data_IF_480617708115
#
_entry.id   IF_480617708115
#
_cell.length_a   1.000
_cell.length_b   1.000
_cell.length_c   1.000
_cell.angle_alpha   90.00
_cell.angle_beta   90.00
_cell.angle_gamma   90.00
#
_symmetry.space_group_name_H-M   'P 1'
#
loop_
_entity.id
_entity.type
_entity.pdbx_description
1 polymer ?
#
# COMPACT_ATOMS: atom_id res chain seq x y z
N UNK A 1 53.38 -23.38 2.05
CA UNK A 1 53.92 -22.24 1.64
C UNK A 1 52.20 -21.90 0.51
N UNK A 2 51.42 -21.58 1.24
CA UNK A 2 50.50 -20.37 1.31
C UNK A 2 50.02 -20.48 -0.51
N UNK A 3 48.53 -20.42 -0.07
CA UNK A 3 47.23 -19.53 -0.16
C UNK A 3 47.47 -18.44 -1.14
N UNK A 4 46.57 -18.61 -1.48
CA UNK A 4 45.43 -17.42 -2.03
C UNK A 4 45.45 -16.71 -3.48
N UNK A 5 44.05 -16.66 -4.21
CA UNK A 5 43.24 -15.76 -4.37
C UNK A 5 43.09 -15.28 -5.96
N UNK A 6 41.96 -15.45 -6.42
CA UNK A 6 41.09 -14.80 -7.10
C UNK A 6 41.58 -14.50 -9.13
N UNK A 7 40.87 -15.09 -9.60
CA UNK A 7 40.06 -13.91 -10.29
C UNK A 7 38.63 -14.78 -11.26
N UNK A 8 37.68 -14.08 -10.83
CA UNK A 8 36.41 -14.42 -11.24
C UNK A 8 36.54 -14.39 -13.14
N UNK A 9 35.50 -14.89 -13.80
CA UNK A 9 34.14 -14.54 -14.70
C UNK A 9 33.90 -15.71 -15.38
N UNK A 10 32.15 -15.57 -15.27
CA UNK A 10 31.66 -16.30 -16.04
C UNK A 10 30.79 -17.23 -15.36
N UNK A 11 29.39 -17.98 -15.24
CA UNK A 11 28.16 -16.33 -15.58
C UNK A 11 26.89 -17.44 -15.28
N UNK A 12 26.07 -16.50 -14.77
CA UNK A 12 25.03 -16.61 -14.51
C UNK A 12 23.88 -15.83 -13.81
N UNK A 13 23.44 -14.49 -14.68
CA UNK A 13 23.15 -13.97 -14.16
C UNK A 13 21.16 -14.36 -13.79
N UNK A 14 21.42 -14.81 -12.79
CA UNK A 14 20.18 -15.49 -11.42
C UNK A 14 19.45 -14.16 -11.61
N UNK A 15 18.27 -13.89 -12.50
CA UNK A 15 17.19 -12.78 -12.24
C UNK A 15 16.17 -13.33 -11.37
N UNK A 16 16.68 -13.36 -9.84
CA UNK A 16 15.66 -13.57 -9.00
C UNK A 16 15.20 -12.27 -8.76
N UNK A 17 14.12 -11.69 -9.68
CA UNK A 17 13.20 -10.95 -9.32
C UNK A 17 12.16 -11.70 -8.46
N UNK A 18 11.90 -11.38 -7.26
CA UNK A 18 11.63 -11.39 -6.18
C UNK A 18 10.32 -10.81 -6.48
N UNK A 19 9.50 -11.22 -7.39
CA UNK A 19 8.36 -11.10 -7.77
C UNK A 19 7.46 -10.98 -6.45
N UNK A 20 7.57 -9.86 -5.55
CA UNK A 20 7.12 -9.85 -4.38
C UNK A 20 5.39 -9.84 -4.71
N UNK A 21 4.81 -10.73 -4.24
CA UNK A 21 3.74 -11.24 -4.15
C UNK A 21 2.99 -9.95 -4.01
N UNK A 22 2.28 -8.99 -4.56
CA UNK A 22 1.53 -7.88 -4.19
C UNK A 22 0.43 -9.02 -3.67
N UNK A 23 0.04 -9.18 -2.52
CA UNK A 23 -1.37 -9.76 -1.67
C UNK A 23 -2.23 -8.95 -2.61
N UNK A 24 -2.90 -9.48 -3.37
CA UNK A 24 -4.84 -9.41 -3.71
C UNK A 24 -5.20 -8.82 -2.39
N UNK A 25 -5.45 -7.65 -2.11
CA UNK A 25 -6.37 -7.50 -1.10
C UNK A 25 -7.91 -8.23 -1.21
N UNK A 26 -8.33 -8.28 -0.60
CA UNK A 26 -9.96 -8.74 -0.58
C UNK A 26 -11.09 -7.53 -0.99
N UNK A 27 -12.16 -7.87 -1.54
CA UNK A 27 -13.04 -6.53 -1.14
C UNK A 27 -13.51 -6.25 0.53
N UNK A 28 -13.50 -7.21 1.08
CA UNK A 28 -13.72 -6.55 2.50
C UNK A 28 -12.65 -6.31 3.79
N UNK A 29 -11.24 -6.59 2.84
CA UNK A 29 -9.85 -6.37 3.48
C UNK A 29 -9.95 -4.57 3.24
N UNK A 30 -10.09 -4.31 1.67
CA UNK A 30 -10.51 -2.90 1.24
C UNK A 30 -11.11 -2.37 2.06
N UNK A 31 -12.55 -2.53 2.00
CA UNK A 31 -13.50 -1.73 2.94
C UNK A 31 -13.14 -1.62 4.63
N UNK A 32 -13.06 -2.44 5.25
CA UNK A 32 -12.35 -2.57 6.51
C UNK A 32 -11.54 -1.81 6.76
N UNK A 33 -10.05 -1.65 5.62
CA UNK A 33 -9.18 -0.45 5.41
C UNK A 33 -9.61 0.85 5.26
N UNK A 34 -10.24 1.28 4.50
CA UNK A 34 -10.87 2.41 4.53
C UNK A 34 -12.20 2.92 5.35
N UNK A 35 -12.35 2.01 6.32
CA UNK A 35 -13.07 2.05 7.62
C UNK A 35 -12.74 3.16 8.66
N UNK A 36 -11.69 2.18 8.80
CA UNK A 36 -10.65 2.19 9.93
C UNK A 36 -9.99 3.51 9.83
N UNK A 37 -9.53 3.75 8.61
CA UNK A 37 -8.59 5.14 7.84
C UNK A 37 -10.05 6.62 7.95
N UNK A 38 -11.49 5.89 7.76
CA UNK A 38 -12.35 7.02 8.20
C UNK A 38 -12.15 7.54 9.44
N UNK A 39 -12.60 6.84 10.37
CA UNK A 39 -12.79 6.72 12.47
C UNK A 39 -11.58 7.10 12.56
N UNK A 40 -10.01 6.64 12.10
CA UNK A 40 -9.42 7.38 12.98
C UNK A 40 -8.23 8.98 12.46
N UNK A 41 -9.38 9.25 11.08
CA UNK A 41 -9.29 10.50 10.37
C UNK A 41 -7.49 10.28 9.37
N UNK A 42 -7.22 9.46 9.38
CA UNK A 42 -5.92 8.74 9.07
C UNK A 42 -5.75 9.21 7.24
N UNK A 43 -4.39 9.18 7.20
CA UNK A 43 -4.43 9.61 5.49
C UNK A 43 -4.17 8.45 4.77
N UNK A 44 -4.21 7.95 4.11
CA UNK A 44 -3.88 6.11 3.55
C UNK A 44 -3.60 6.44 1.98
N UNK A 45 -3.17 5.69 0.83
CA UNK A 45 -2.47 5.02 0.31
C UNK A 45 -3.45 4.19 -0.70
N UNK A 46 -4.03 4.56 -1.70
CA UNK A 46 -5.14 4.16 -2.10
C UNK A 46 -4.47 3.76 -3.83
N UNK A 47 -4.37 2.33 -3.95
CA UNK A 47 -4.43 1.96 -6.20
C UNK A 47 -5.63 1.86 -6.56
N UNK A 48 -6.21 2.81 -7.46
CA UNK A 48 -6.84 2.96 -8.46
C UNK A 48 -7.09 2.31 -9.65
N UNK A 49 -7.96 1.82 -10.45
CA UNK A 49 -7.95 1.44 -11.82
C UNK A 49 -8.57 2.46 -12.24
N UNK A 50 -7.78 3.13 -13.67
CA UNK A 50 -8.34 3.59 -14.64
C UNK A 50 -10.38 3.08 -14.97
N UNK A 51 -10.44 4.12 -15.65
CA UNK A 51 -11.95 3.37 -16.09
C UNK A 51 -12.22 2.89 -17.47
N UNK A 52 -11.11 2.84 -17.86
CA UNK A 52 -10.47 2.09 -19.20
C UNK A 52 -9.60 0.40 -18.87
N UNK A 53 -9.36 0.66 -17.50
CA UNK A 53 -8.89 -0.81 -17.21
C UNK A 53 -7.39 -0.92 -17.09
N UNK A 54 -6.52 0.14 -17.99
CA UNK A 54 -5.95 -0.04 -18.50
C UNK A 54 -4.36 -0.12 -17.79
N UNK A 55 -4.71 1.16 -16.77
CA UNK A 55 -3.45 1.34 -16.02
C UNK A 55 -4.72 1.99 -14.83
N UNK A 56 -3.44 1.80 -13.70
CA UNK A 56 -3.96 2.08 -11.97
C UNK A 56 -3.18 3.27 -11.75
N UNK A 57 -4.03 4.07 -11.20
CA UNK A 57 -2.72 5.27 -10.26
C UNK A 57 -3.03 5.34 -8.93
N UNK A 58 -1.78 5.29 -8.26
CA UNK A 58 -1.40 5.31 -6.71
C UNK A 58 -2.29 6.81 -6.11
N UNK A 59 -2.56 6.82 -5.42
CA UNK A 59 -2.82 8.36 -4.37
C UNK A 59 -2.93 8.25 -2.92
N UNK A 60 -2.56 9.31 -2.62
CA UNK A 60 -2.88 9.74 -0.88
C UNK A 60 -4.19 10.19 -0.68
N UNK A 61 -4.55 9.94 -0.03
CA UNK A 61 -6.23 10.73 0.53
C UNK A 61 -6.82 10.20 1.92
N UNK A 62 -7.28 11.61 2.22
CA UNK A 62 -8.70 10.91 3.42
C UNK A 62 -9.72 10.53 3.18
N UNK A 63 -10.23 9.63 3.96
CA UNK A 63 -11.39 9.17 3.93
C UNK A 63 -12.20 10.11 4.72
N UNK A 64 -13.42 10.86 3.62
CA UNK A 64 -14.24 11.86 4.44
C UNK A 64 -15.55 10.59 4.95
N UNK A 65 -16.40 9.83 4.05
CA UNK A 65 -17.39 9.51 3.83
C UNK A 65 -17.26 7.69 2.76
N UNK A 66 -17.86 6.68 3.33
CA UNK A 66 -18.60 5.47 2.14
C UNK A 66 -20.29 5.66 2.62
N UNK A 67 -20.57 5.53 1.15
CA UNK A 67 -22.12 5.76 0.80
C UNK A 67 -22.03 4.51 -0.26
N UNK A 68 -22.54 3.60 0.07
CA UNK A 68 -23.14 2.32 -0.97
C UNK A 68 -21.50 1.85 -1.41
N UNK A 69 -21.74 1.80 -2.84
CA UNK A 69 -20.50 1.74 -3.29
C UNK A 69 -19.12 2.96 -4.14
N UNK A 70 -19.67 3.93 -3.23
CA UNK A 70 -19.07 4.95 -3.53
C UNK A 70 -18.06 5.28 -2.55
N UNK A 71 -17.08 5.38 -2.16
CA UNK A 71 -15.94 6.45 -1.58
C UNK A 71 -15.71 7.61 -2.01
N UNK A 72 -16.07 8.37 -0.42
CA UNK A 72 -15.44 9.67 -0.61
C UNK A 72 -14.20 10.20 0.07
N UNK A 73 -13.53 10.60 -0.76
CA UNK A 73 -11.94 11.27 -0.57
C UNK A 73 -11.50 12.48 -0.62
N UNK A 74 -10.88 13.30 0.30
CA UNK A 74 -10.32 14.14 -0.10
C UNK A 74 -8.52 14.43 -0.12
N UNK A 75 -8.40 15.42 -1.21
CA UNK A 75 -7.36 14.88 -1.61
C UNK A 75 -5.98 15.84 -0.40
N UNK A 76 -4.37 15.71 -0.72
CA UNK A 76 -3.84 16.61 -0.03
C UNK A 76 -3.80 18.13 -0.27
N UNK A 77 -4.46 18.34 -1.27
CA UNK A 77 -4.68 19.69 -1.93
C UNK A 77 -6.32 19.66 -1.44
N UNK A 78 -6.88 19.72 -0.75
CA UNK A 78 -8.43 19.55 0.07
C UNK A 78 -9.48 19.15 -1.17
N UNK A 79 -9.06 19.12 -2.31
CA UNK A 79 -9.90 18.82 -3.19
C UNK A 79 -11.05 17.53 -3.11
N UNK A 80 -12.37 17.35 -2.68
CA UNK A 80 -13.19 15.88 -2.90
C UNK A 80 -13.14 15.50 -4.09
N UNK A 81 -13.07 14.62 -3.91
CA UNK A 81 -13.23 13.62 -5.34
C UNK A 81 -14.03 12.28 -4.64
N UNK A 82 -15.52 11.80 -5.68
CA UNK A 82 -15.59 10.71 -5.38
C UNK A 82 -15.03 9.56 -6.33
N UNK A 83 -14.78 7.79 -5.59
CA UNK A 83 -14.21 6.76 -6.27
C UNK A 83 -15.18 5.61 -5.39
N UNK A 84 -15.30 4.50 -7.20
CA UNK A 84 -16.34 3.66 -7.27
C UNK A 84 -15.39 2.64 -5.72
N UNK A 85 -15.82 1.93 -5.29
CA UNK A 85 -15.00 1.20 -4.27
C UNK A 85 -14.33 -0.15 -5.62
N UNK A 86 -15.23 -0.74 -5.87
CA UNK A 86 -14.75 -1.60 -7.04
C UNK A 86 -13.71 -1.40 -7.86
N UNK A 87 -13.34 0.25 -8.02
CA UNK A 87 -12.02 0.73 -8.52
C UNK A 87 -10.81 1.01 -7.68
N UNK A 88 -11.09 0.25 -6.48
CA UNK A 88 -9.64 0.32 -5.20
C UNK A 88 -9.56 -1.47 -5.59
N UNK A 89 -8.01 -1.29 -5.89
CA UNK A 89 -7.28 -2.51 -5.98
C UNK A 89 -6.56 -2.77 -4.75
N UNK A 90 -6.22 -1.83 -3.90
CA UNK A 90 -4.91 -1.48 -2.69
C UNK A 90 -5.55 -0.58 -1.80
N UNK A 91 -4.86 -0.74 -0.78
CA UNK A 91 -5.43 0.64 0.40
C UNK A 91 -4.21 0.24 1.32
N UNK A 92 -2.89 0.77 1.21
CA UNK A 92 -2.05 1.11 2.38
C UNK A 92 -2.35 2.69 3.30
N UNK A 93 -2.24 1.56 4.72
CA UNK A 93 -2.48 2.21 5.67
C UNK A 93 -1.18 2.75 6.18
N UNK A 94 -0.88 3.44 6.92
CA UNK A 94 0.59 3.84 7.56
C UNK A 94 0.35 2.86 9.00
N UNK A 95 0.71 1.56 9.01
CA UNK A 95 1.21 0.86 10.80
C UNK A 95 1.52 2.35 11.77
N UNK A 96 0.90 2.53 12.40
CA UNK A 96 1.11 3.03 13.76
C UNK A 96 2.48 1.85 14.17
N UNK A 97 3.38 2.54 13.75
CA UNK A 97 4.51 1.51 15.12
C UNK A 97 3.62 1.71 16.83
N UNK A 98 3.17 0.96 16.74
CA UNK A 98 3.66 0.56 18.48
C UNK A 98 4.85 1.11 19.05
N UNK A 99 5.24 1.97 19.81
CA UNK A 99 6.75 1.67 19.71
C UNK A 99 7.02 0.21 20.52
N UNK A 100 8.23 -0.43 20.31
CA UNK A 100 8.31 -0.92 21.16
C UNK A 100 7.95 -1.28 23.01
N UNK A 101 7.88 -1.88 23.27
CA UNK A 101 7.22 -1.87 24.66
C UNK A 101 8.45 -1.07 25.21
N UNK A 102 8.68 0.15 25.88
CA UNK A 102 9.67 0.44 26.70
C UNK A 102 10.06 -0.82 27.38
N UNK A 103 11.35 -1.04 27.62
CA UNK A 103 11.57 -2.12 28.76
C UNK A 103 11.95 -1.49 29.71
N UNK A 104 10.89 -1.56 30.21
CA UNK A 104 10.86 -0.83 32.23
C UNK A 104 12.17 -1.76 32.59
N UNK A 105 13.33 -1.17 32.58
CA UNK A 105 14.00 -0.87 33.47
C UNK A 105 13.87 -0.32 34.76
N UNK A 106 13.81 -1.89 35.42
CA UNK A 106 13.59 -2.08 36.97
C UNK A 106 14.73 -1.86 37.64
#
# INVERSE_FOLDING_TARGET
>A
MEENFNKKNNGEAGFMHEESVEKEQSPDEIIYALEQSAEKQEKVKITVKSMDGKFSKKMSVFVWNIEGDILWVVTEDGEGMPIELSRIEKVEQKKEQEPPPEELKI
#
